data_IF_467142390557
#
_entry.id   IF_467142390557
#
_cell.length_a   1.000
_cell.length_b   1.000
_cell.length_c   1.000
_cell.angle_alpha   90.00
_cell.angle_beta   90.00
_cell.angle_gamma   90.00
#
_symmetry.space_group_name_H-M   'P 1'
#
loop_
_entity.id
_entity.type
_entity.pdbx_description
1 polymer ?
#
# COMPACT_ATOMS: atom_id res chain seq x y z
N UNK A 1 11.15 -11.01 -20.05
CA UNK A 1 11.98 -9.59 -19.70
C UNK A 1 11.34 -9.18 -17.78
N UNK A 2 11.82 -9.19 -17.13
CA UNK A 2 11.46 -9.07 -15.65
C UNK A 2 12.24 -8.04 -14.78
N UNK A 3 11.59 -6.81 -14.45
CA UNK A 3 12.39 -6.10 -13.76
C UNK A 3 12.63 -6.43 -12.29
N UNK A 4 13.17 -6.06 -11.32
CA UNK A 4 13.54 -5.74 -9.90
C UNK A 4 13.99 -4.79 -9.22
N UNK A 5 13.02 -4.66 -8.17
CA UNK A 5 12.86 -2.91 -7.46
C UNK A 5 13.19 -4.19 -5.96
N UNK A 6 13.75 -3.48 -5.32
CA UNK A 6 14.25 -3.42 -3.78
C UNK A 6 13.07 -2.57 -2.78
N UNK A 7 13.34 -3.16 -1.80
CA UNK A 7 12.74 -2.22 -0.15
C UNK A 7 13.88 -1.38 0.01
N UNK A 8 13.96 -0.31 0.31
CA UNK A 8 14.86 0.62 0.90
C UNK A 8 14.37 1.21 2.13
N UNK A 9 14.55 0.60 3.28
CA UNK A 9 14.00 1.09 4.34
C UNK A 9 15.80 2.28 4.67
N UNK A 10 15.04 3.29 4.81
CA UNK A 10 16.65 4.46 5.16
C UNK A 10 16.14 5.41 6.27
N UNK A 11 14.67 5.39 6.55
CA UNK A 11 14.54 6.33 7.47
C UNK A 11 14.77 6.30 9.06
N UNK A 12 15.24 4.62 9.16
CA UNK A 12 15.57 4.25 10.52
C UNK A 12 16.79 2.95 10.05
N UNK A 13 17.34 2.54 11.22
CA UNK A 13 18.24 0.99 11.36
C UNK A 13 18.06 0.18 11.86
N UNK A 14 18.09 -0.87 12.22
CA UNK A 14 18.27 -1.77 13.42
C UNK A 14 19.37 -0.99 14.11
N UNK A 15 18.74 -1.54 15.84
CA UNK A 15 19.47 -1.30 17.05
C UNK A 15 21.25 -2.28 17.24
N UNK A 16 20.61 -3.31 16.12
CA UNK A 16 21.84 -4.13 16.01
C UNK A 16 22.77 -3.75 14.91
N UNK A 17 22.97 -2.59 14.42
CA UNK A 17 23.43 -1.88 13.07
C UNK A 17 24.72 -1.24 13.73
N UNK A 18 25.77 -1.64 12.56
CA UNK A 18 27.39 -1.19 13.41
C UNK A 18 26.78 0.48 13.50
N UNK A 19 26.58 1.07 12.86
CA UNK A 19 26.29 2.63 13.32
C UNK A 19 25.85 3.20 14.37
N UNK A 20 24.81 2.28 15.04
CA UNK A 20 24.06 2.72 16.31
C UNK A 20 24.79 2.27 17.40
N UNK A 21 25.26 0.83 17.42
CA UNK A 21 26.23 0.37 17.82
C UNK A 21 27.44 1.01 18.65
N UNK A 22 28.34 1.48 17.66
CA UNK A 22 29.09 2.55 17.82
C UNK A 22 28.69 3.54 18.50
N UNK A 23 27.35 4.20 17.97
CA UNK A 23 26.99 5.27 18.35
C UNK A 23 26.53 4.99 20.01
N UNK A 24 26.33 3.92 20.73
CA UNK A 24 26.02 3.58 21.78
C UNK A 24 27.34 3.54 22.65
N UNK A 25 28.28 2.92 21.72
CA UNK A 25 29.71 3.18 22.46
C UNK A 25 30.45 4.54 22.53
N UNK A 26 29.81 5.40 22.28
CA UNK A 26 30.05 6.82 22.14
C UNK A 26 31.08 7.45 20.95
N UNK A 27 30.98 7.02 20.23
CA UNK A 27 31.27 7.04 19.07
C UNK A 27 31.03 8.39 18.23
N UNK A 28 31.49 9.76 18.49
CA UNK A 28 30.84 10.75 17.81
C UNK A 28 30.31 11.38 16.62
N UNK A 29 30.87 10.35 15.83
CA UNK A 29 30.73 10.64 14.35
C UNK A 29 29.16 10.16 14.34
N UNK A 30 29.33 8.61 14.88
CA UNK A 30 28.07 7.91 14.64
C UNK A 30 27.00 8.28 15.38
N UNK A 31 27.43 9.10 16.90
CA UNK A 31 26.23 9.43 17.08
C UNK A 31 25.39 10.69 16.57
N UNK A 32 25.95 11.64 15.65
CA UNK A 32 25.46 12.43 14.73
C UNK A 32 24.79 11.66 13.62
N UNK A 33 24.49 10.13 13.39
CA UNK A 33 23.68 9.58 12.59
C UNK A 33 22.58 9.39 12.90
N UNK A 34 22.33 9.44 14.46
CA UNK A 34 21.07 9.31 14.72
C UNK A 34 20.43 10.92 15.91
N UNK A 35 19.58 10.46 16.31
CA UNK A 35 18.59 11.61 17.35
C UNK A 35 19.03 11.37 18.69
N UNK A 36 19.97 12.09 19.44
CA UNK A 36 20.02 11.55 20.81
C UNK A 36 19.64 13.06 21.79
N UNK A 37 19.17 13.00 22.41
CA UNK A 37 18.54 14.28 23.70
C UNK A 37 18.70 13.79 24.91
N UNK A 38 18.63 15.19 25.98
CA UNK A 38 18.46 14.64 27.36
C UNK A 38 17.27 14.76 27.50
N UNK A 39 16.75 15.36 26.82
CA UNK A 39 14.92 15.20 27.30
C UNK A 39 13.98 15.12 26.13
N UNK A 40 13.40 14.24 26.06
CA UNK A 40 12.65 14.01 25.24
C UNK A 40 11.53 15.16 25.01
N UNK A 41 11.08 14.61 24.07
CA UNK A 41 9.12 15.46 23.81
C UNK A 41 8.03 14.56 23.60
N UNK A 42 6.90 15.16 23.76
CA UNK A 42 5.26 14.42 24.11
C UNK A 42 5.43 13.37 22.87
N UNK A 43 6.62 13.46 21.70
CA UNK A 43 6.06 12.06 20.60
C UNK A 43 5.63 10.80 20.87
N UNK A 44 4.69 10.17 20.00
CA UNK A 44 4.00 8.50 20.40
C UNK A 44 4.64 8.37 19.14
N UNK A 45 4.96 6.86 19.47
CA UNK A 45 5.47 5.65 18.23
C UNK A 45 4.35 4.82 17.70
N UNK A 46 4.40 4.94 16.01
CA UNK A 46 3.66 3.42 15.80
C UNK A 46 3.22 2.62 15.89
N UNK A 47 4.31 2.07 16.75
CA UNK A 47 3.80 0.81 18.07
C UNK A 47 3.54 0.73 19.10
N UNK A 48 2.99 2.04 19.41
CA UNK A 48 2.45 1.88 20.82
C UNK A 48 3.45 2.76 21.85
N UNK A 49 3.40 3.93 22.75
CA UNK A 49 4.18 4.18 23.85
C UNK A 49 4.96 5.83 22.89
N UNK A 50 5.89 6.03 23.75
CA UNK A 50 6.55 7.11 23.40
C UNK A 50 7.41 6.78 22.55
N UNK A 51 7.93 7.84 21.58
CA UNK A 51 9.29 7.79 20.21
C UNK A 51 10.55 7.63 20.73
N UNK A 52 10.79 7.72 22.34
CA UNK A 52 12.10 8.19 22.67
C UNK A 52 12.54 6.64 23.78
N UNK A 53 13.27 6.08 23.29
CA UNK A 53 14.05 5.34 24.31
C UNK A 53 15.40 5.34 24.85
N UNK A 54 15.15 5.81 26.56
CA UNK A 54 16.55 6.18 27.05
C UNK A 54 17.41 4.68 26.83
N UNK A 55 18.86 5.16 27.07
CA UNK A 55 19.75 4.87 27.09
C UNK A 55 21.15 4.98 27.90
N UNK A 56 21.21 4.04 29.47
CA UNK A 56 21.92 4.30 30.21
C UNK A 56 23.23 4.45 29.77
N UNK A 57 23.95 3.77 29.18
CA UNK A 57 25.03 4.30 29.00
C UNK A 57 25.43 5.30 28.31
N UNK A 58 24.41 6.05 27.77
CA UNK A 58 24.79 7.27 27.55
C UNK A 58 24.45 8.85 28.17
N UNK A 59 23.63 8.11 29.35
CA UNK A 59 22.27 8.90 29.95
C UNK A 59 21.59 10.15 28.80
N UNK A 60 21.08 9.48 27.66
CA UNK A 60 20.51 10.23 26.65
C UNK A 60 19.25 9.25 26.31
N UNK A 61 18.41 9.65 25.51
CA UNK A 61 17.38 9.47 25.11
C UNK A 61 17.83 9.18 23.19
N UNK A 62 17.08 8.32 22.82
CA UNK A 62 17.00 8.35 21.23
C UNK A 62 16.07 8.05 20.32
N UNK A 63 15.86 9.10 19.66
CA UNK A 63 14.61 8.57 18.66
C UNK A 63 14.15 7.32 17.69
N UNK A 64 12.82 7.12 17.90
CA UNK A 64 12.09 5.37 17.49
C UNK A 64 11.18 5.84 17.18
N UNK A 65 10.12 6.19 15.47
CA UNK A 65 9.44 6.40 15.25
C UNK A 65 8.51 4.84 15.56
N UNK A 66 8.89 3.83 14.90
CA UNK A 66 8.49 2.86 15.30
C UNK A 66 9.08 1.42 15.88
N UNK A 67 9.33 0.37 15.88
CA UNK A 67 9.62 -0.18 17.35
C UNK A 67 10.64 0.09 18.07
N UNK A 68 11.08 -0.34 19.30
CA UNK A 68 12.05 -0.16 19.80
C UNK A 68 14.04 -0.66 19.28
N UNK A 69 13.64 -1.09 18.60
CA UNK A 69 14.46 -1.90 17.36
C UNK A 69 15.01 -0.95 16.40
N UNK A 70 13.95 -0.19 16.02
CA UNK A 70 14.03 0.61 15.02
C UNK A 70 14.62 2.36 15.55
N UNK A 71 15.97 2.92 14.79
CA UNK A 71 16.29 4.21 15.47
C UNK A 71 16.44 4.86 14.18
N UNK A 72 15.44 6.36 14.14
CA UNK A 72 15.83 6.85 13.24
C UNK A 72 17.21 7.59 12.88
N UNK A 73 17.43 7.65 11.71
CA UNK A 73 18.69 7.88 11.07
C UNK A 73 18.38 9.77 10.81
N UNK A 74 19.38 10.34 10.89
CA UNK A 74 19.31 11.85 11.28
C UNK A 74 19.89 12.35 9.64
N UNK A 75 19.01 13.02 8.76
CA UNK A 75 19.38 12.88 7.60
C UNK A 75 19.85 14.33 7.22
N UNK A 76 19.68 15.15 8.15
CA UNK A 76 20.28 16.50 8.14
C UNK A 76 21.87 16.48 8.46
N UNK A 77 22.08 15.30 8.73
CA UNK A 77 24.02 14.88 8.62
C UNK A 77 23.69 14.54 6.98
N UNK A 78 25.01 15.66 6.19
CA UNK A 78 24.96 14.95 5.13
C UNK A 78 26.19 13.57 4.72
N UNK A 79 26.81 13.24 5.68
CA UNK A 79 27.45 12.32 5.72
C UNK A 79 26.27 11.35 5.78
N UNK A 80 25.52 11.17 6.46
CA UNK A 80 24.18 10.33 6.43
C UNK A 80 23.42 10.36 4.75
N UNK A 81 23.30 11.18 4.62
CA UNK A 81 22.61 10.99 2.97
C UNK A 81 23.90 10.48 1.52
N UNK A 82 25.11 10.90 1.94
CA UNK A 82 26.10 10.26 1.18
C UNK A 82 26.08 8.43 1.31
N UNK A 83 25.96 8.16 2.65
CA UNK A 83 26.17 6.94 3.26
C UNK A 83 24.87 6.37 2.02
N UNK A 84 23.57 6.69 2.12
CA UNK A 84 22.62 5.87 2.08
C UNK A 84 22.57 6.55 -0.12
N UNK A 85 23.34 7.27 -0.31
CA UNK A 85 23.16 7.58 -1.87
C UNK A 85 24.61 6.02 -2.42
N UNK A 86 25.14 6.05 -1.18
CA UNK A 86 26.17 4.99 -1.78
C UNK A 86 25.39 3.41 -1.63
N UNK A 87 25.10 3.08 -0.47
CA UNK A 87 24.10 1.71 -0.20
C UNK A 87 23.41 1.87 -1.42
N UNK A 88 22.60 2.96 -2.27
CA UNK A 88 21.68 2.75 -3.26
C UNK A 88 22.26 2.71 -4.38
N UNK A 89 23.50 3.19 -4.71
CA UNK A 89 24.49 2.92 -5.55
C UNK A 89 25.02 1.49 -5.51
N UNK A 90 25.56 1.09 -4.42
CA UNK A 90 25.89 -0.53 -4.35
C UNK A 90 25.26 -1.40 -4.89
N UNK A 91 23.28 -1.27 -5.05
CA UNK A 91 22.53 -2.51 -5.50
C UNK A 91 22.37 -2.09 -6.68
N UNK A 92 21.98 -0.90 -7.51
CA UNK A 92 21.62 -0.71 -8.53
C UNK A 92 22.90 -1.03 -9.66
N UNK A 93 24.29 -1.20 -9.28
CA UNK A 93 25.63 -1.58 -9.39
C UNK A 93 25.28 -3.27 -9.51
N UNK A 94 24.69 -3.63 -8.59
CA UNK A 94 24.49 -5.28 -8.73
C UNK A 94 23.18 -5.41 -9.67
N UNK A 95 22.97 -4.45 -10.30
CA UNK A 95 21.94 -4.55 -11.60
C UNK A 95 19.97 -4.75 -10.75
N UNK A 96 19.73 -4.13 -10.11
CA UNK A 96 18.30 -3.76 -9.70
C UNK A 96 17.88 -2.62 -10.25
N UNK A 97 16.98 -2.99 -10.80
CA UNK A 97 16.16 -1.80 -11.90
C UNK A 97 15.25 -0.24 -10.83
N UNK A 98 15.20 -0.49 -9.58
CA UNK A 98 15.05 0.85 -8.90
C UNK A 98 14.50 0.19 -7.56
N UNK A 99 13.97 0.95 -6.63
CA UNK A 99 13.57 1.06 -4.83
C UNK A 99 12.41 1.51 -4.74
N UNK A 100 11.28 0.76 -3.89
CA UNK A 100 10.47 1.19 -3.17
C UNK A 100 11.33 1.67 -1.98
N UNK A 101 10.52 3.16 -1.53
CA UNK A 101 11.19 3.55 -0.55
C UNK A 101 10.29 3.90 1.00
N UNK A 102 10.45 2.96 1.68
CA UNK A 102 9.82 2.82 3.11
C UNK A 102 10.10 3.99 3.88
N UNK A 103 8.57 4.73 4.17
CA UNK A 103 8.11 5.79 4.90
C UNK A 103 8.85 7.26 4.78
N UNK A 104 9.06 7.03 3.57
CA UNK A 104 10.30 7.92 3.25
C UNK A 104 9.62 9.32 3.48
N UNK A 105 8.94 9.69 3.40
CA UNK A 105 8.57 11.11 4.02
C UNK A 105 8.63 11.57 5.18
N UNK A 106 9.37 11.06 5.74
CA UNK A 106 9.49 11.19 7.67
C UNK A 106 10.90 10.83 7.41
N UNK A 107 11.76 11.19 6.68
CA UNK A 107 13.14 11.43 6.77
C UNK A 107 14.01 12.38 7.19
N UNK A 108 12.75 13.55 7.27
CA UNK A 108 13.29 15.17 7.48
C UNK A 108 12.24 15.43 8.65
N UNK A 109 12.74 15.54 9.77
CA UNK A 109 12.56 16.23 11.40
C UNK A 109 12.28 17.72 11.61
N UNK A 110 11.64 18.45 11.85
CA UNK A 110 11.85 19.36 12.09
C UNK A 110 13.16 19.89 13.28
N UNK A 111 13.48 20.88 13.16
CA UNK A 111 14.32 21.75 13.90
C UNK A 111 14.28 22.22 15.26
N UNK A 112 14.93 21.50 16.23
CA UNK A 112 15.01 21.13 17.61
C UNK A 112 13.99 20.49 18.18
N UNK A 113 13.25 20.01 17.24
CA UNK A 113 12.13 18.41 17.87
C UNK A 113 11.31 19.18 18.86
N UNK A 114 10.39 20.07 18.61
CA UNK A 114 9.57 20.51 19.74
C UNK A 114 8.21 19.63 19.93
N UNK A 115 7.65 19.69 20.71
CA UNK A 115 6.44 18.75 21.36
C UNK A 115 5.59 19.18 20.08
N UNK A 116 4.78 18.10 20.10
CA UNK A 116 3.97 17.60 19.29
C UNK A 116 2.55 18.85 19.81
N UNK A 117 1.45 18.77 19.11
CA UNK A 117 0.46 19.61 19.58
C UNK A 117 -0.59 18.30 20.34
N UNK A 118 -1.27 18.25 20.72
CA UNK A 118 -2.32 17.00 21.41
C UNK A 118 -3.02 17.20 21.11
N UNK A 119 -4.08 18.06 20.24
CA UNK A 119 -5.38 18.15 19.15
C UNK A 119 -4.80 17.70 17.80
N UNK A 120 -4.05 18.14 17.25
CA UNK A 120 -3.14 17.28 15.96
C UNK A 120 -3.27 15.69 16.36
N UNK A 121 -2.21 15.20 17.45
CA UNK A 121 -2.05 14.27 17.97
C UNK A 121 -3.36 13.24 18.22
N UNK A 122 -4.39 13.60 18.51
CA UNK A 122 -5.63 13.14 18.89
C UNK A 122 -6.43 12.58 17.40
N UNK A 123 -5.80 13.79 16.44
CA UNK A 123 -6.58 13.52 15.06
C UNK A 123 -6.07 12.23 14.61
N UNK A 124 -5.14 12.47 14.36
CA UNK A 124 -4.20 11.84 13.26
C UNK A 124 -3.56 10.70 13.78
N UNK A 125 -3.91 10.42 15.63
CA UNK A 125 -3.46 9.43 16.03
C UNK A 125 -2.06 9.30 17.05
N UNK A 126 -1.42 9.82 16.51
CA UNK A 126 0.37 10.19 16.63
C UNK A 126 0.63 11.67 17.06
N UNK A 127 0.97 11.87 17.76
CA UNK A 127 1.62 13.06 18.56
C UNK A 127 2.83 13.72 18.40
N UNK A 128 2.91 14.85 17.57
CA UNK A 128 4.28 15.25 16.96
C UNK A 128 4.53 15.05 15.57
N UNK A 129 3.42 13.98 15.01
CA UNK A 129 3.41 13.94 13.56
C UNK A 129 3.63 15.18 12.52
N UNK A 130 3.08 16.42 12.67
CA UNK A 130 3.46 17.17 12.05
C UNK A 130 4.46 17.84 12.28
N UNK A 131 5.66 17.51 12.56
CA UNK A 131 6.89 18.05 12.52
C UNK A 131 8.08 17.00 11.78
N UNK A 132 7.36 15.80 11.32
CA UNK A 132 8.41 15.20 10.46
C UNK A 132 7.19 14.87 9.20
N UNK A 133 6.30 14.72 9.21
CA UNK A 133 5.27 14.38 8.32
C UNK A 133 5.20 14.81 6.86
N UNK A 134 5.88 15.69 6.11
CA UNK A 134 6.55 16.71 5.49
C UNK A 134 7.48 17.43 6.07
N UNK A 135 8.92 17.20 6.49
CA UNK A 135 9.83 18.04 6.81
C UNK A 135 10.23 19.55 5.96
N UNK A 136 10.81 19.80 6.54
CA UNK A 136 10.91 20.97 5.62
C UNK A 136 12.49 21.14 5.03
N UNK A 137 13.02 19.71 4.92
CA UNK A 137 14.26 19.26 3.88
C UNK A 137 13.54 18.59 2.77
N UNK A 138 12.73 17.82 2.88
CA UNK A 138 12.26 16.37 2.43
C UNK A 138 12.25 16.60 1.11
N UNK A 139 11.91 17.46 0.65
CA UNK A 139 12.33 17.70 -1.04
C UNK A 139 13.70 17.97 -1.79
N UNK A 140 13.97 18.66 -0.59
CA UNK A 140 15.29 18.84 -1.09
C UNK A 140 16.33 17.23 -0.75
N UNK A 141 16.28 16.31 0.08
CA UNK A 141 16.90 15.12 0.41
C UNK A 141 16.82 14.17 -1.09
N UNK A 142 15.23 14.37 -1.09
CA UNK A 142 15.03 13.65 -2.35
C UNK A 142 15.06 14.07 -3.85
N UNK A 143 15.24 14.78 -4.37
CA UNK A 143 16.10 15.55 -4.88
C UNK A 143 17.51 15.33 -5.54
N UNK A 144 18.24 16.04 -3.74
CA UNK A 144 19.57 15.22 -4.30
C UNK A 144 19.96 13.98 -4.33
N UNK A 145 19.39 13.08 -3.56
CA UNK A 145 19.56 11.36 -3.94
C UNK A 145 18.95 11.09 -5.66
N UNK A 146 17.91 11.55 -5.70
CA UNK A 146 17.28 11.63 -7.36
C UNK A 146 18.84 12.05 -8.47
N UNK A 147 19.16 12.92 -8.20
CA UNK A 147 19.93 13.60 -8.98
C UNK A 147 21.12 13.07 -8.92
N UNK A 148 21.76 12.45 -7.78
CA UNK A 148 22.86 11.82 -7.54
C UNK A 148 23.39 9.79 -7.66
N UNK A 149 21.59 10.08 -7.58
CA UNK A 149 21.72 8.10 -7.60
C UNK A 149 21.11 7.66 -8.80
N UNK A 150 19.44 7.96 -8.49
CA UNK A 150 18.28 7.47 -9.13
C UNK A 150 18.52 7.51 -10.60
N UNK A 151 18.73 9.24 -11.24
CA UNK A 151 18.74 9.39 -12.97
C UNK A 151 20.15 8.79 -13.08
N UNK A 152 21.35 8.74 -12.91
CA UNK A 152 22.35 8.36 -13.40
C UNK A 152 22.41 6.91 -13.64
N UNK A 153 21.33 6.22 -13.30
CA UNK A 153 20.92 4.69 -13.50
C UNK A 153 19.69 4.71 -14.09
N UNK A 154 19.28 5.38 -14.59
CA UNK A 154 17.84 5.70 -15.02
C UNK A 154 16.74 4.33 -14.20
N UNK A 155 16.39 4.61 -12.75
CA UNK A 155 16.22 3.56 -11.78
C UNK A 155 14.70 4.18 -11.59
N UNK A 156 14.13 3.34 -11.16
CA UNK A 156 12.65 3.97 -10.84
C UNK A 156 12.40 3.86 -9.58
N UNK A 157 11.90 5.02 -8.95
CA UNK A 157 11.86 5.23 -7.60
C UNK A 157 10.09 5.94 -7.24
N UNK A 158 9.53 4.39 -6.52
CA UNK A 158 8.45 4.77 -5.87
C UNK A 158 8.63 5.23 -4.26
N UNK A 159 7.99 5.99 -3.51
CA UNK A 159 7.90 6.69 -2.38
C UNK A 159 6.71 5.76 -1.15
N UNK A 160 7.06 5.28 -0.62
CA UNK A 160 5.50 5.11 0.52
C UNK A 160 5.33 6.35 1.62
N UNK A 161 4.10 7.00 1.36
CA UNK A 161 3.82 8.29 1.64
C UNK A 161 2.67 8.18 2.61
N UNK A 162 2.62 7.51 3.34
CA UNK A 162 1.28 7.59 3.98
C UNK A 162 0.33 8.56 4.46
N UNK A 163 -0.77 9.28 4.11
CA UNK A 163 -1.67 10.19 4.56
C UNK A 163 -1.07 11.59 3.77
N UNK A 164 -0.05 11.28 2.92
CA UNK A 164 0.67 12.72 1.94
C UNK A 164 -0.58 13.37 1.61
N UNK A 165 -1.62 12.89 0.81
CA UNK A 165 -2.64 13.59 0.72
C UNK A 165 -2.44 13.91 -1.09
N UNK A 166 -3.08 14.21 -1.81
CA UNK A 166 -2.90 14.79 -3.06
C UNK A 166 -1.94 15.60 -3.33
N UNK A 167 -2.23 17.28 -2.95
CA UNK A 167 -1.35 17.89 -3.14
C UNK A 167 0.16 17.87 -3.11
N UNK A 168 0.66 17.23 -1.81
CA UNK A 168 2.23 16.97 -1.52
C UNK A 168 2.50 15.73 -2.60
N UNK A 169 1.77 15.00 -2.90
CA UNK A 169 1.94 13.33 -3.71
C UNK A 169 2.32 14.37 -5.07
N UNK A 170 1.75 15.31 -5.56
CA UNK A 170 2.12 15.95 -6.84
C UNK A 170 3.55 17.03 -6.59
N UNK A 171 3.67 17.29 -5.81
CA UNK A 171 4.65 18.39 -5.06
C UNK A 171 6.07 16.73 -5.14
N UNK A 172 6.12 15.89 -4.79
CA UNK A 172 6.81 14.21 -4.58
C UNK A 172 6.93 13.65 -5.92
N UNK A 173 6.09 13.54 -6.89
CA UNK A 173 5.58 13.16 -8.28
C UNK A 173 5.78 14.44 -9.75
N UNK A 174 6.18 15.26 -9.56
CA UNK A 174 5.49 15.94 -10.76
C UNK A 174 7.10 15.83 -11.35
N UNK A 175 7.29 15.19 -12.78
CA UNK A 175 7.77 15.55 -13.64
C UNK A 175 9.25 16.83 -13.84
N UNK A 176 8.94 17.81 -13.17
CA UNK A 176 9.28 19.70 -13.48
C UNK A 176 9.77 18.77 -11.94
N UNK A 177 9.58 18.13 -11.04
CA UNK A 177 10.18 18.13 -9.48
C UNK A 177 12.00 17.30 -9.10
N UNK A 178 11.31 16.50 -10.52
CA UNK A 178 12.91 15.31 -10.49
C UNK A 178 12.95 14.75 -8.87
N UNK A 179 12.07 14.67 -8.47
CA UNK A 179 12.63 14.03 -6.66
C UNK A 179 12.09 12.50 -7.38
N UNK A 180 10.35 11.73 -7.69
CA UNK A 180 10.33 10.40 -7.38
C UNK A 180 9.27 10.10 -8.50
N UNK A 181 8.97 8.97 -9.13
CA UNK A 181 8.33 9.01 -10.50
C UNK A 181 7.29 8.80 -9.48
N UNK A 182 7.01 7.91 -8.47
CA UNK A 182 5.67 7.74 -7.88
C UNK A 182 5.50 7.57 -6.46
N UNK A 183 4.29 7.61 -5.86
CA UNK A 183 3.96 8.03 -4.29
C UNK A 183 3.20 6.84 -4.31
N UNK A 184 3.09 5.94 -3.13
CA UNK A 184 2.42 5.26 -2.40
C UNK A 184 1.49 5.68 -1.24
N UNK A 185 0.22 6.13 -1.56
CA UNK A 185 -0.92 6.99 -1.08
C UNK A 185 -1.66 6.02 -0.52
N UNK A 186 -2.56 5.80 1.05
CA UNK A 186 -3.37 4.82 1.48
C UNK A 186 -4.38 5.46 1.76
N UNK A 187 -4.78 6.47 1.67
CA UNK A 187 -6.01 7.34 1.68
C UNK A 187 -7.24 7.26 0.79
N UNK A 188 -6.90 5.76 0.20
CA UNK A 188 -8.14 5.27 -0.71
C UNK A 188 -8.71 3.95 0.37
N UNK A 189 -7.65 3.57 0.73
CA UNK A 189 -7.77 2.01 1.81
C UNK A 189 -9.06 1.76 2.36
N UNK A 190 -8.76 2.97 3.64
CA UNK A 190 -9.68 3.41 4.67
C UNK A 190 -11.37 4.40 4.32
N UNK A 191 -12.80 3.92 4.44
CA UNK A 191 -13.46 4.75 4.23
C UNK A 191 -13.17 6.18 5.23
N UNK A 192 -13.55 7.35 5.07
CA UNK A 192 -13.59 8.47 5.89
C UNK A 192 -14.49 7.97 7.04
N UNK A 193 -13.84 8.18 8.30
CA UNK A 193 -14.20 7.99 9.98
C UNK A 193 -14.14 6.69 10.18
N UNK A 194 -13.08 6.02 9.43
CA UNK A 194 -12.75 4.63 10.26
C UNK A 194 -11.08 4.60 9.91
N UNK A 195 -10.59 3.47 11.07
CA UNK A 195 -9.21 2.97 10.93
C UNK A 195 -9.76 1.61 10.50
N UNK A 196 -8.42 0.98 10.37
CA UNK A 196 -7.74 -0.16 9.79
C UNK A 196 -8.36 -1.60 10.91
N UNK A 197 -8.43 -0.70 12.03
CA UNK A 197 -8.69 -1.88 13.24
C UNK A 197 -10.54 -1.91 13.54
N UNK A 198 -10.83 -1.29 12.72
CA UNK A 198 -12.41 -1.35 13.14
C UNK A 198 -12.87 -2.16 12.33
N UNK A 199 -14.15 -2.74 12.31
CA UNK A 199 -15.39 -4.11 12.06
C UNK A 199 -16.10 -3.27 11.32
N UNK A 200 -15.41 -3.12 10.24
CA UNK A 200 -17.02 -2.23 8.86
C UNK A 200 -16.14 -2.87 7.53
N UNK A 201 -17.59 -2.66 7.04
CA UNK A 201 -17.33 -3.17 5.49
C UNK A 201 -16.76 -1.84 4.47
N UNK A 202 -15.42 -1.52 3.72
CA UNK A 202 -15.39 -0.47 3.16
C UNK A 202 -15.96 -0.14 2.12
N UNK A 203 -16.46 1.12 1.64
CA UNK A 203 -17.11 1.60 1.02
C UNK A 203 -16.53 1.41 -0.81
N UNK A 204 -17.03 0.95 -1.83
CA UNK A 204 -16.65 0.93 -3.03
C UNK A 204 -16.93 2.59 -3.62
N UNK A 205 -18.31 2.90 -3.21
CA UNK A 205 -18.41 4.09 -3.52
C UNK A 205 -17.36 5.60 -3.25
N UNK A 206 -16.89 5.42 -2.28
CA UNK A 206 -15.71 6.15 -1.46
C UNK A 206 -14.37 5.89 -2.44
N UNK A 207 -13.99 4.46 -2.64
CA UNK A 207 -12.89 4.61 -3.47
C UNK A 207 -13.09 4.68 -5.00
N UNK A 208 -14.37 4.72 -5.31
CA UNK A 208 -14.42 5.64 -7.01
C UNK A 208 -14.57 6.60 -6.76
N UNK A 209 -15.11 7.71 -5.92
CA UNK A 209 -14.74 9.09 -5.60
C UNK A 209 -12.83 9.12 -5.42
N UNK A 210 -12.59 8.50 -4.72
CA UNK A 210 -11.49 9.22 -4.80
C UNK A 210 -10.63 8.98 -5.77
N UNK A 211 -10.65 7.41 -6.43
CA UNK A 211 -9.92 7.62 -7.47
C UNK A 211 -10.16 8.50 -8.99
N UNK A 212 -11.64 8.52 -8.70
CA UNK A 212 -12.28 9.48 -9.70
C UNK A 212 -11.34 10.95 -9.89
N UNK A 213 -11.56 11.68 -8.38
CA UNK A 213 -11.14 12.83 -8.37
C UNK A 213 -9.65 12.79 -8.14
N UNK A 214 -8.52 11.74 -7.60
CA UNK A 214 -6.94 11.80 -8.16
C UNK A 214 -6.95 11.69 -9.58
N UNK A 215 -7.88 10.79 -10.02
CA UNK A 215 -7.33 10.41 -11.46
C UNK A 215 -7.69 11.95 -12.82
N UNK A 216 -8.52 12.67 -12.63
CA UNK A 216 -9.10 13.92 -12.42
C UNK A 216 -7.63 15.28 -12.54
N UNK A 217 -7.45 14.91 -11.26
CA UNK A 217 -6.15 15.98 -10.59
C UNK A 217 -5.18 15.69 -11.37
N UNK A 218 -4.43 14.49 -11.71
CA UNK A 218 -2.83 14.22 -11.69
C UNK A 218 -2.63 14.31 -13.22
N UNK A 219 -3.66 14.66 -14.30
CA UNK A 219 -3.06 15.84 -15.04
C UNK A 219 -2.54 14.50 -16.05
N UNK A 220 -1.41 15.56 -16.98
CA UNK A 220 0.02 14.30 -17.69
C UNK A 220 1.14 15.00 -16.84
N UNK A 221 1.75 15.05 -16.35
CA UNK A 221 2.62 15.98 -15.07
C UNK A 221 2.70 14.47 -14.17
N UNK A 222 1.88 14.30 -13.31
CA UNK A 222 2.23 13.19 -12.09
C UNK A 222 1.77 11.37 -12.74
N UNK A 223 1.85 10.76 -11.92
CA UNK A 223 1.32 9.28 -12.36
C UNK A 223 1.15 8.65 -11.36
N UNK A 224 0.67 7.43 -11.15
CA UNK A 224 -0.25 7.33 -9.79
C UNK A 224 0.23 5.46 -9.92
N UNK A 225 0.41 5.47 -8.60
CA UNK A 225 0.04 3.97 -8.15
C UNK A 225 -1.08 3.67 -7.85
N UNK A 226 -1.78 2.82 -8.56
CA UNK A 226 -3.20 1.57 -8.43
C UNK A 226 -2.72 0.39 -7.39
N UNK A 227 -3.21 0.53 -6.43
CA UNK A 227 -2.95 -0.92 -5.38
C UNK A 227 -4.24 -0.47 -4.26
N UNK A 228 -4.33 -1.93 -3.99
CA UNK A 228 -5.33 -1.98 -2.91
C UNK A 228 -5.06 -3.48 -1.85
N UNK A 229 -4.16 -3.97 -2.36
CA UNK A 229 -3.41 -5.49 -1.31
C UNK A 229 -2.08 -4.54 -1.08
N UNK A 230 -1.44 -5.14 -0.08
CA UNK A 230 0.16 -5.51 0.25
C UNK A 230 0.01 -5.72 1.75
N UNK A 231 1.43 -5.84 2.51
CA UNK A 231 1.88 -6.64 3.33
C UNK A 231 1.44 -6.20 4.63
N UNK A 232 1.04 -5.07 4.53
CA UNK A 232 0.59 -4.15 5.85
C UNK A 232 -1.08 -3.81 5.97
N UNK A 233 -1.96 -4.17 5.12
CA UNK A 233 -3.23 -4.30 5.02
C UNK A 233 -4.34 -5.09 5.02
N UNK A 234 -5.11 -5.38 5.43
CA UNK A 234 -5.96 -6.37 5.59
C UNK A 234 -6.09 -6.81 4.07
N UNK A 235 -6.77 -8.05 3.51
CA UNK A 235 -6.66 -8.18 1.96
C UNK A 235 -8.31 -7.65 1.48
N UNK A 236 -8.04 -6.95 0.83
CA UNK A 236 -9.04 -5.65 0.50
C UNK A 236 -10.44 -6.18 -0.06
N UNK A 237 -10.51 -7.27 -0.29
CA UNK A 237 -12.02 -7.46 -1.37
C UNK A 237 -12.51 -8.79 0.30
N UNK A 238 -12.08 -9.14 1.21
CA UNK A 238 -12.16 -9.28 2.58
C UNK A 238 -12.65 -8.25 3.67
N UNK A 239 -12.38 -6.83 2.84
CA UNK A 239 -13.27 -5.87 3.96
C UNK A 239 -14.19 -5.47 3.42
N UNK A 240 -14.59 -5.86 2.03
CA UNK A 240 -15.99 -5.32 1.33
C UNK A 240 -16.68 -6.81 1.65
N UNK A 241 -16.76 -8.00 1.34
CA UNK A 241 -17.26 -8.61 1.44
C UNK A 241 -16.88 -9.56 2.73
N UNK A 242 -17.13 -9.80 3.79
CA UNK A 242 -16.34 -10.53 5.04
C UNK A 242 -16.31 -11.84 4.81
N UNK A 243 -17.75 -12.46 4.05
CA UNK A 243 -18.37 -14.10 4.43
C UNK A 243 -18.13 -14.29 2.69
N UNK A 244 -16.97 -13.97 2.17
CA UNK A 244 -16.93 -14.19 0.55
C UNK A 244 -17.79 -14.62 -0.69
N UNK A 245 -19.00 -14.28 -0.26
CA UNK A 245 -20.19 -14.60 -1.29
C UNK A 245 -19.72 -14.14 -2.82
N UNK A 246 -19.00 -13.20 -2.74
CA UNK A 246 -18.84 -12.61 -4.34
C UNK A 246 -17.17 -12.49 -4.95
N UNK A 247 -16.69 -13.52 -3.97
CA UNK A 247 -15.11 -13.46 -3.70
C UNK A 247 -14.47 -13.36 -5.21
N UNK A 248 -14.94 -14.34 -6.06
CA UNK A 248 -14.46 -14.38 -7.39
C UNK A 248 -15.26 -13.06 -8.64
N UNK A 249 -15.76 -12.90 -8.62
CA UNK A 249 -17.03 -11.40 -9.41
C UNK A 249 -15.70 -10.09 -8.64
N UNK A 250 -16.30 -10.12 -7.41
CA UNK A 250 -15.16 -9.21 -6.76
C UNK A 250 -13.64 -8.70 -7.36
N UNK A 251 -13.04 -10.16 -6.74
CA UNK A 251 -11.52 -9.91 -6.79
C UNK A 251 -11.11 -9.75 -8.41
N UNK A 252 -11.97 -9.92 -9.46
CA UNK A 252 -12.22 -9.64 -11.06
C UNK A 252 -12.54 -8.14 -11.21
N UNK A 253 -13.42 -7.92 -10.55
CA UNK A 253 -13.73 -6.72 -10.70
C UNK A 253 -12.83 -5.73 -10.15
N UNK A 254 -12.32 -5.88 -8.69
CA UNK A 254 -10.93 -4.88 -8.04
C UNK A 254 -9.61 -4.89 -9.35
N UNK A 255 -9.34 -6.15 -9.56
CA UNK A 255 -8.02 -6.43 -10.79
C UNK A 255 -8.48 -5.41 -12.26
N UNK A 256 -9.65 -5.56 -12.47
CA UNK A 256 -9.96 -4.90 -13.95
C UNK A 256 -9.96 -3.30 -13.35
N UNK A 257 -10.45 -2.87 -12.82
CA UNK A 257 -10.01 -1.38 -11.92
C UNK A 257 -8.73 -1.04 -11.89
N UNK A 258 -7.59 -1.55 -11.20
CA UNK A 258 -6.38 -1.56 -11.29
C UNK A 258 -5.94 -1.43 -12.60
N UNK A 259 -6.25 -2.67 -13.38
CA UNK A 259 -5.27 -2.63 -14.66
C UNK A 259 -6.01 -2.10 -15.98
N UNK A 260 -7.37 -1.00 -15.71
CA UNK A 260 -7.91 -0.44 -16.71
C UNK A 260 -7.95 1.50 -16.10
N UNK A 261 -7.36 1.66 -15.24
CA UNK A 261 -6.93 3.09 -14.81
C UNK A 261 -6.03 3.73 -15.57
N UNK A 262 -5.80 4.87 -15.34
CA UNK A 262 -4.20 5.63 -15.57
C UNK A 262 -3.32 5.52 -14.43
N UNK A 263 -1.84 4.92 -14.82
CA UNK A 263 -0.57 5.09 -13.78
C UNK A 263 -0.27 3.56 -13.60
N UNK A 264 0.22 2.96 -12.52
CA UNK A 264 0.79 2.00 -12.54
C UNK A 264 0.07 1.16 -11.18
N UNK A 265 -0.28 -0.10 -12.31
CA UNK A 265 -0.83 -1.18 -11.23
C UNK A 265 -0.06 -1.50 -10.37
N UNK A 266 -0.02 -2.17 -9.20
CA UNK A 266 0.84 -3.29 -8.13
C UNK A 266 -0.02 -3.86 -7.77
N UNK A 267 -0.38 -5.55 -8.06
CA UNK A 267 -0.44 -6.49 -8.02
C UNK A 267 0.60 -7.24 -6.63
N UNK A 268 -0.57 -7.44 -5.56
CA UNK A 268 0.40 -8.05 -4.09
C UNK A 268 0.33 -9.61 -4.79
N UNK A 269 0.99 -10.35 -4.21
CA UNK A 269 1.36 -11.95 -3.49
C UNK A 269 -0.46 -12.38 -3.47
N UNK A 270 -1.16 -13.07 -4.32
CA UNK A 270 -2.25 -13.67 -3.43
C UNK A 270 -3.42 -13.06 -4.48
N UNK A 271 -3.48 -11.97 -4.51
CA UNK A 271 -4.46 -11.22 -5.20
C UNK A 271 -5.18 -11.98 -6.88
N UNK A 272 -4.03 -12.31 -7.11
CA UNK A 272 -4.47 -13.20 -8.48
C UNK A 272 -5.11 -14.17 -8.28
N UNK A 273 -5.14 -14.80 -7.45
CA UNK A 273 -5.65 -15.95 -6.75
C UNK A 273 -7.06 -15.74 -5.94
N UNK A 274 -7.30 -14.32 -5.93
CA UNK A 274 -8.52 -14.00 -4.61
C UNK A 274 -8.18 -14.41 -3.33
N UNK A 275 -6.89 -14.65 -2.65
CA UNK A 275 -7.05 -14.83 -1.56
C UNK A 275 -7.53 -14.08 -0.35
N UNK A 276 -7.73 -14.46 0.78
CA UNK A 276 -9.03 -13.47 1.35
C UNK A 276 -7.97 -13.45 2.84
N UNK A 277 -8.78 -12.45 3.81
CA UNK A 277 -8.85 -12.70 5.02
C UNK A 277 -8.94 -13.96 5.88
N UNK A 278 -7.20 -14.16 6.56
CA UNK A 278 -7.56 -15.94 7.44
C UNK A 278 -8.31 -16.03 8.60
N UNK A 279 -9.14 -16.84 8.67
CA UNK A 279 -9.81 -16.96 10.03
C UNK A 279 -9.07 -17.30 11.24
N UNK A 280 -8.33 -16.56 12.00
CA UNK A 280 -7.72 -16.53 13.23
C UNK A 280 -8.48 -16.13 14.50
N UNK A 281 -8.12 -17.76 15.12
CA UNK A 281 -9.46 -18.34 15.94
C UNK A 281 -8.67 -17.16 17.48
N UNK A 282 -7.41 -17.42 17.59
CA UNK A 282 -6.37 -16.88 19.25
C UNK A 282 -5.25 -15.56 18.74
N UNK A 283 -5.23 -15.11 19.72
CA UNK A 283 -3.80 -14.07 19.99
C UNK A 283 -2.53 -14.85 19.61
N UNK A 284 -2.44 -16.13 19.78
CA UNK A 284 -1.24 -16.87 19.59
C UNK A 284 -0.87 -17.83 18.50
N UNK A 285 -1.84 -16.87 17.61
CA UNK A 285 -1.98 -17.48 15.77
C UNK A 285 -0.84 -16.45 15.23
N UNK A 286 -1.23 -15.25 15.98
CA UNK A 286 -1.10 -14.04 15.34
C UNK A 286 0.74 -13.65 15.43
N UNK A 287 1.47 -13.23 14.42
CA UNK A 287 2.70 -13.09 14.81
C UNK A 287 3.20 -11.20 14.72
N UNK A 288 2.44 -10.69 13.95
CA UNK A 288 2.73 -9.39 13.84
C UNK A 288 2.96 -8.33 14.98
N UNK A 289 4.03 -7.50 15.45
CA UNK A 289 4.27 -6.99 16.30
C UNK A 289 3.34 -5.91 16.95
N UNK A 290 2.87 -4.65 15.73
CA UNK A 290 1.77 -3.69 15.70
C UNK A 290 0.63 -4.64 16.51
N UNK A 291 0.23 -6.35 15.78
CA UNK A 291 -1.90 -6.34 16.56
C UNK A 291 -0.87 -7.27 17.94
N UNK A 292 0.77 -7.64 18.36
CA UNK A 292 0.52 -8.10 20.11
C UNK A 292 0.49 -6.75 20.69
N UNK A 293 0.52 -5.71 20.38
CA UNK A 293 1.18 -4.15 21.24
C UNK A 293 -0.18 -3.59 21.29
N UNK A 294 -1.06 -3.80 20.09
CA UNK A 294 -2.74 -3.35 20.11
C UNK A 294 -3.22 -3.90 21.35
N UNK A 295 -3.27 -5.29 21.19
CA UNK A 295 -3.82 -6.18 22.23
C UNK A 295 -3.41 -6.10 23.73
N UNK A 296 -2.53 -5.41 23.45
CA UNK A 296 -1.97 -5.38 25.49
C UNK A 296 -2.10 -3.96 25.61
N UNK A 297 -2.43 -3.61 24.88
CA UNK A 297 -2.75 -1.55 24.62
C UNK A 297 -4.58 -1.83 25.10
N UNK A 298 -4.83 -2.43 24.74
CA UNK A 298 -6.46 -2.41 24.77
C UNK A 298 -6.70 -2.99 25.92
N UNK A 299 -5.79 -4.49 26.58
CA UNK A 299 -6.43 -4.80 27.84
C UNK A 299 -5.89 -4.40 29.34
N UNK A 300 -4.71 -3.06 28.97
CA UNK A 300 -4.35 -2.15 29.88
C UNK A 300 -5.09 -1.10 30.15
N UNK A 301 -5.85 -0.84 28.65
CA UNK A 301 -7.59 0.15 29.47
C UNK A 301 -8.63 -0.56 29.83
N UNK A 302 -8.44 -2.17 29.91
CA UNK A 302 -9.43 -2.42 30.75
C UNK A 302 -10.53 -3.20 29.43
N UNK A 303 -9.89 -3.26 28.09
CA UNK A 303 -11.17 -4.08 27.67
C UNK A 303 -11.16 -5.61 27.50
N UNK A 304 -12.02 -6.39 26.71
CA UNK A 304 -12.15 -7.60 27.42
C UNK A 304 -10.91 -8.65 26.52
N UNK A 305 -10.72 -9.45 26.85
CA UNK A 305 -9.56 -10.34 25.61
C UNK A 305 -10.20 -10.40 24.45
N UNK A 306 -11.74 -10.95 24.60
CA UNK A 306 -12.68 -11.55 23.36
C UNK A 306 -12.61 -10.12 22.47
N UNK A 307 -13.05 -8.75 23.27
CA UNK A 307 -12.79 -7.84 22.17
C UNK A 307 -11.50 -7.15 21.70
N UNK A 308 -10.72 -6.87 22.64
CA UNK A 308 -9.57 -7.08 22.05
C UNK A 308 -9.16 -7.54 20.91
N UNK A 309 -9.21 -9.13 20.87
CA UNK A 309 -9.06 -10.01 20.25
C UNK A 309 -9.71 -9.61 18.84
N UNK A 310 -11.17 -9.53 18.95
CA UNK A 310 -11.75 -9.22 17.38
C UNK A 310 -11.61 -7.65 17.32
N UNK A 311 -10.72 -6.94 17.75
CA UNK A 311 -10.26 -5.24 17.17
C UNK A 311 -8.93 -5.95 16.62
N UNK A 312 -8.45 -6.19 16.92
CA UNK A 312 -7.21 -6.87 16.38
C UNK A 312 -6.93 -7.69 15.37
N UNK A 313 -7.93 -8.78 15.16
CA UNK A 313 -8.51 -9.33 13.98
C UNK A 313 -8.95 -8.96 12.81
N UNK A 314 -10.13 -7.75 13.36
CA UNK A 314 -10.53 -6.80 11.95
C UNK A 314 -9.35 -6.05 11.53
N UNK A 315 -8.06 -5.82 11.85
CA UNK A 315 -7.19 -4.86 11.07
C UNK A 315 -5.71 -5.65 11.14
N UNK A 316 -5.70 -6.35 12.20
CA UNK A 316 -4.24 -7.13 11.65
C UNK A 316 -3.35 -7.55 10.26
N UNK A 317 -2.53 -7.23 10.14
CA UNK A 317 -1.74 -6.84 8.97
C UNK A 317 -1.47 -8.88 8.66
N UNK A 318 -1.67 -9.68 9.14
CA UNK A 318 -0.55 -11.25 9.57
C UNK A 318 -2.00 -11.94 8.47
N UNK A 319 -3.20 -11.10 8.20
CA UNK A 319 -3.91 -11.51 6.99
C UNK A 319 -3.02 -11.76 6.06
N UNK A 320 -2.85 -10.65 5.87
CA UNK A 320 -1.84 -10.37 4.55
C UNK A 320 -0.72 -11.12 3.87
N UNK A 321 0.20 -11.72 5.22
CA UNK A 321 0.93 -12.34 5.78
C UNK A 321 1.40 -13.92 5.58
N UNK A 322 -0.53 -14.43 5.19
CA UNK A 322 -0.30 -15.97 4.95
C UNK A 322 0.48 -16.31 4.29
N UNK A 323 0.83 -17.86 4.16
CA UNK A 323 2.14 -17.99 2.91
C UNK A 323 0.68 -18.41 1.60
N UNK A 324 1.49 -18.04 0.85
CA UNK A 324 1.29 -18.01 -0.76
C UNK A 324 0.61 -19.64 -0.72
N UNK A 325 -0.69 -19.73 -1.51
CA UNK A 325 -1.58 -21.07 -1.47
C UNK A 325 -1.06 -21.87 -3.12
N UNK A 326 -0.09 -22.26 -2.78
CA UNK A 326 0.38 -23.12 -4.33
C UNK A 326 -0.35 -24.00 -5.27
N UNK A 327 -0.95 -24.68 -4.19
CA UNK A 327 -1.78 -25.93 -4.51
C UNK A 327 -2.63 -26.25 -3.34
N UNK A 328 -3.42 -27.16 -3.51
CA UNK A 328 -4.35 -27.79 -2.24
C UNK A 328 -3.89 -29.33 -1.75
N UNK A 329 -2.10 -28.91 -1.51
CA UNK A 329 -1.80 -29.68 -0.55
C UNK A 329 -1.95 -29.18 1.43
N UNK A 330 -1.20 -30.02 2.33
CA UNK A 330 -1.22 -29.03 3.69
C UNK A 330 -0.13 -27.42 2.73
N UNK A 331 -1.16 -27.12 4.19
CA UNK A 331 -0.38 -25.75 3.73
C UNK A 331 0.13 -25.30 2.68
N UNK A 332 -0.99 -25.46 2.00
CA UNK A 332 -1.14 -24.50 0.45
C UNK A 332 0.29 -25.21 -0.59
N UNK A 333 0.85 -26.15 -0.21
CA UNK A 333 1.95 -26.78 -0.89
C UNK A 333 3.16 -25.59 -0.45
N UNK A 334 3.17 -24.58 0.42
CA UNK A 334 4.06 -23.91 0.34
C UNK A 334 5.19 -24.29 1.33
N UNK A 335 4.78 -25.46 2.29
CA UNK A 335 6.12 -25.42 3.19
C UNK A 335 5.53 -27.19 3.50
N UNK A 336 6.69 -28.66 4.03
CA UNK A 336 6.13 -29.82 4.11
C UNK A 336 6.15 -29.85 6.13
N UNK A 337 6.69 -29.06 6.66
CA UNK A 337 6.39 -28.59 7.93
C UNK A 337 5.50 -27.36 8.42
N UNK A 338 5.48 -26.94 9.54
CA UNK A 338 3.82 -26.22 10.20
C UNK A 338 5.03 -24.78 9.70
N UNK A 339 4.71 -23.93 8.56
CA UNK A 339 4.95 -22.61 8.75
C UNK A 339 5.06 -21.83 9.57
N UNK A 340 5.92 -20.26 9.22
CA UNK A 340 5.80 -19.32 10.71
C UNK A 340 4.61 -18.88 10.70
N UNK A 341 3.77 -19.23 10.10
CA UNK A 341 2.34 -18.27 9.99
C UNK A 341 1.57 -19.16 9.05
N UNK A 342 0.54 -19.63 9.86
CA UNK A 342 -0.36 -21.12 8.96
C UNK A 342 -1.90 -20.35 8.28
N UNK A 343 -1.88 -20.34 7.18
CA UNK A 343 -2.90 -19.90 6.51
C UNK A 343 -3.75 -20.98 6.17
N UNK A 344 -4.86 -21.41 5.68
CA UNK A 344 -5.50 -22.23 5.37
C UNK A 344 -6.95 -22.14 4.33
N UNK A 345 -6.98 -20.43 3.77
CA UNK A 345 -8.33 -20.31 3.11
C UNK A 345 -8.42 -20.84 1.89
N UNK A 346 -9.41 -21.12 1.66
CA UNK A 346 -10.13 -21.78 0.53
C UNK A 346 -8.84 -23.20 -0.24
N UNK A 347 -8.47 -23.77 -0.02
CA UNK A 347 -7.26 -25.13 -0.78
C UNK A 347 -7.86 -25.53 -1.74
N UNK A 348 -9.05 -25.23 -1.91
CA UNK A 348 -9.87 -26.27 -2.85
C UNK A 348 -9.77 -25.46 -4.14
N UNK A 349 -10.03 -23.94 -4.17
CA UNK A 349 -10.53 -23.34 -5.36
C UNK A 349 -9.73 -21.77 -5.19
N UNK A 350 -8.89 -21.61 -3.84
CA UNK A 350 -8.00 -20.83 -3.89
C UNK A 350 -6.25 -20.57 -4.01
N UNK A 351 -5.61 -21.44 -5.05
CA UNK A 351 -4.73 -21.73 -5.37
C UNK A 351 -3.99 -21.55 -6.59
N UNK A 352 -2.94 -21.55 -6.94
CA UNK A 352 -1.89 -21.14 -7.90
C UNK A 352 -2.23 -22.54 -9.32
N UNK A 353 -2.23 -23.76 -8.54
CA UNK A 353 -2.92 -25.18 -9.26
C UNK A 353 -4.00 -24.74 -9.99
N UNK A 354 -5.30 -24.69 -9.49
CA UNK A 354 -6.67 -24.45 -9.44
C UNK A 354 -6.72 -23.36 -10.64
N UNK A 355 -6.43 -22.06 -10.16
CA UNK A 355 -6.39 -21.24 -10.77
C UNK A 355 -5.96 -20.97 -12.20
N UNK A 356 -4.36 -21.65 -12.45
CA UNK A 356 -4.12 -21.81 -13.55
C UNK A 356 -5.04 -22.80 -15.05
N UNK A 357 -5.60 -23.54 -14.61
CA UNK A 357 -6.38 -24.66 -14.99
C UNK A 357 -7.43 -24.11 -15.12
N UNK A 358 -8.17 -23.72 -14.47
CA UNK A 358 -9.66 -22.90 -14.36
C UNK A 358 -9.98 -21.87 -15.35
N UNK A 359 -10.64 -22.03 -16.70
CA UNK A 359 -10.21 -20.89 -17.90
C UNK A 359 -10.75 -19.32 -17.60
N UNK A 360 -11.78 -19.53 -16.44
CA UNK A 360 -12.48 -18.37 -15.77
C UNK A 360 -12.26 -17.87 -14.41
N UNK A 361 -10.43 -18.57 -14.29
CA UNK A 361 -10.21 -18.15 -12.99
C UNK A 361 -10.10 -16.55 -12.35
N UNK A 362 -9.62 -15.89 -11.67
CA UNK A 362 -8.90 -14.68 -11.40
C UNK A 362 -7.80 -14.74 -11.65
N UNK A 363 -6.42 -15.54 -11.50
CA UNK A 363 -5.77 -15.70 -12.45
C UNK A 363 -5.74 -15.46 -13.78
N UNK A 364 -6.46 -15.76 -14.79
CA UNK A 364 -6.76 -16.43 -16.10
C UNK A 364 -7.24 -15.27 -16.30
N UNK A 365 -8.59 -14.56 -15.78
CA UNK A 365 -8.37 -12.86 -15.85
C UNK A 365 -7.90 -12.20 -15.73
N UNK A 366 -6.96 -12.03 -14.62
CA UNK A 366 -6.00 -11.06 -14.69
C UNK A 366 -4.94 -11.35 -15.36
N UNK A 367 -4.22 -12.14 -16.20
CA UNK A 367 -3.58 -12.69 -16.86
C UNK A 367 -4.13 -11.87 -18.14
N UNK A 368 -5.37 -12.03 -18.89
CA UNK A 368 -5.45 -11.33 -19.84
C UNK A 368 -6.06 -9.90 -19.91
N UNK A 369 -6.08 -9.44 -18.55
CA UNK A 369 -6.54 -7.87 -18.59
C UNK A 369 -4.84 -7.22 -19.23
N UNK A 370 -4.05 -7.61 -18.34
CA UNK A 370 -2.50 -7.84 -18.17
C UNK A 370 -1.98 -7.74 -19.89
N UNK A 371 -2.25 -8.85 -20.38
CA UNK A 371 -1.78 -8.59 -21.99
C UNK A 371 -2.72 -7.21 -23.07
N UNK A 372 -4.56 -7.42 -22.65
CA UNK A 372 -4.88 -6.51 -23.07
C UNK A 372 -4.30 -5.08 -22.86
N UNK A 373 -3.72 -3.98 -21.17
CA UNK A 373 -3.07 -3.65 -21.10
C UNK A 373 -1.54 -2.98 -21.84
N UNK A 374 -0.90 -4.03 -21.83
CA UNK A 374 0.20 -3.54 -22.72
C UNK A 374 -0.15 -3.10 -24.41
N UNK A 375 0.79 -2.35 -24.36
CA UNK A 375 0.52 -0.98 -25.53
C UNK A 375 -0.82 -0.76 -25.92
N UNK A 376 -1.81 -0.31 -24.73
CA UNK A 376 -3.06 -0.20 -25.40
C UNK A 376 -3.37 1.30 -24.57
N UNK A 377 -4.59 1.96 -25.06
CA UNK A 377 -4.82 2.86 -24.81
C UNK A 377 -5.34 2.95 -23.25
N UNK A 378 -5.35 1.93 -22.58
CA UNK A 378 -5.61 1.10 -20.80
C UNK A 378 -4.22 1.87 -19.99
N UNK A 379 -3.08 1.91 -20.83
CA UNK A 379 -1.99 2.84 -20.23
C UNK A 379 -1.74 4.26 -20.19
N UNK A 380 -2.03 4.76 -21.19
CA UNK A 380 -1.71 6.45 -21.56
C UNK A 380 -2.90 7.17 -22.18
N UNK A 381 -4.00 6.48 -22.64
CA UNK A 381 -5.14 6.95 -22.96
C UNK A 381 -5.68 7.60 -21.57
N UNK A 382 -6.54 8.95 -22.16
CA UNK A 382 -7.23 9.80 -21.75
C UNK A 382 -8.38 9.03 -21.20
N UNK A 383 -8.54 9.64 -19.57
CA UNK A 383 -10.00 8.79 -19.01
C UNK A 383 -10.70 9.69 -18.82
N UNK A 384 -12.10 9.58 -19.71
CA UNK A 384 -13.24 10.37 -19.32
C UNK A 384 -14.36 9.34 -18.07
N UNK A 385 -14.52 9.95 -16.80
CA UNK A 385 -15.58 9.51 -16.30
C UNK A 385 -17.33 9.85 -16.88
N UNK A 386 -17.98 8.65 -16.61
CA UNK A 386 -19.13 8.94 -17.60
C UNK A 386 -20.03 8.53 -15.99
N UNK A 387 -21.68 9.09 -15.99
CA UNK A 387 -22.24 9.20 -15.03
C UNK A 387 -21.84 9.23 -13.81
N UNK A 388 -21.10 9.65 -13.48
CA UNK A 388 -20.19 10.26 -11.92
C UNK A 388 -21.32 9.79 -11.12
N UNK A 389 -22.65 10.95 -11.03
CA UNK A 389 -23.09 10.92 -9.69
C UNK A 389 -24.46 10.00 -9.47
N UNK A 390 -24.44 8.95 -10.45
CA UNK A 390 -24.95 7.23 -9.99
C UNK A 390 -24.37 6.92 -9.19
N UNK A 391 -24.80 6.19 -7.69
CA UNK A 391 -24.40 5.72 -6.87
C UNK A 391 -24.69 4.27 -7.38
N UNK A 392 -23.73 3.26 -6.72
CA UNK A 392 -22.84 2.29 -7.60
C UNK A 392 -22.62 1.38 -8.63
N UNK A 393 -22.60 2.49 -9.84
CA UNK A 393 -22.43 2.19 -10.93
C UNK A 393 -20.58 3.33 -11.15
N UNK A 394 -19.89 2.45 -11.63
CA UNK A 394 -18.64 3.54 -12.32
C UNK A 394 -18.50 2.96 -13.84
N UNK A 395 -18.59 4.09 -14.67
CA UNK A 395 -18.31 3.86 -16.07
C UNK A 395 -17.56 5.13 -16.33
N UNK A 396 -16.29 4.24 -17.38
CA UNK A 396 -15.52 5.48 -18.10
C UNK A 396 -15.20 5.20 -18.83
N UNK A 397 -14.43 5.49 -20.02
CA UNK A 397 -13.71 5.44 -21.58
C UNK A 397 -12.08 5.97 -20.94
N UNK A 398 -11.42 5.04 -22.01
CA UNK A 398 -10.02 5.31 -22.01
C UNK A 398 -9.54 5.32 -23.10
N UNK A 399 -9.28 6.83 -23.66
CA UNK A 399 -9.20 7.05 -25.30
C UNK A 399 -7.98 7.46 -25.43
N UNK A 400 -6.93 6.79 -26.56
CA UNK A 400 -6.00 7.52 -27.88
C UNK A 400 -6.19 7.55 -28.78
N UNK A 401 -5.20 7.99 -29.71
CA UNK A 401 -5.32 8.24 -31.50
C UNK A 401 -5.82 7.13 -32.35
N UNK A 402 -5.62 5.40 -31.19
CA UNK A 402 -5.60 4.38 -32.45
C UNK A 402 -6.71 3.97 -31.42
N UNK A 403 -7.79 3.69 -30.53
CA UNK A 403 -8.25 2.91 -29.84
C UNK A 403 -9.24 3.50 -28.83
N UNK A 404 -10.36 3.28 -28.77
CA UNK A 404 -11.59 3.36 -27.22
C UNK A 404 -11.97 2.19 -26.90
N UNK A 405 -11.53 2.18 -25.27
CA UNK A 405 -12.39 1.63 -24.49
C UNK A 405 -13.02 2.31 -23.46
N UNK A 406 -14.49 1.10 -23.30
CA UNK A 406 -15.47 1.70 -22.76
C UNK A 406 -15.38 0.67 -21.58
N UNK A 407 -15.15 0.89 -20.31
CA UNK A 407 -15.41 -0.25 -18.79
C UNK A 407 -16.87 0.45 -17.80
N UNK A 408 -17.19 -0.87 -17.79
CA UNK A 408 -18.73 -0.81 -16.56
C UNK A 408 -18.82 -1.80 -15.52
N UNK A 409 -18.90 -0.94 -14.77
CA UNK A 409 -18.70 -1.46 -13.06
C UNK A 409 -19.51 -1.41 -12.23
N UNK A 410 -20.60 -2.49 -11.96
CA UNK A 410 -21.28 -2.53 -10.88
C UNK A 410 -20.50 -2.64 -9.01
N UNK A 411 -20.49 -1.47 -8.67
CA UNK A 411 -19.91 -1.57 -7.18
C UNK A 411 -20.87 -1.87 -5.86
N UNK A 412 -21.55 -3.17 -6.28
CA UNK A 412 -22.35 -3.56 -5.13
C UNK A 412 -22.91 -5.02 -5.81
N UNK A 413 -23.51 -5.45 -4.29
CA UNK A 413 -24.24 -6.80 -4.19
C UNK A 413 -25.22 -7.04 -4.56
N UNK A 414 -25.82 -5.61 -5.32
CA UNK A 414 -27.16 -5.94 -6.32
C UNK A 414 -27.12 -5.68 -7.78
N UNK A 415 -28.31 -5.92 -8.44
CA UNK A 415 -28.22 -5.27 -9.52
C UNK A 415 -28.21 -3.98 -10.53
N UNK A 416 -27.46 -3.75 -11.17
CA UNK A 416 -27.58 -2.17 -11.56
C UNK A 416 -28.10 -2.19 -12.41
N UNK A 417 -28.59 -0.67 -13.05
CA UNK A 417 -29.65 -0.67 -14.43
C UNK A 417 -28.54 0.19 -15.44
N UNK A 418 -28.09 -0.32 -16.42
CA UNK A 418 -27.07 0.03 -17.25
C UNK A 418 -27.39 1.54 -17.26
N UNK A 419 -26.32 2.30 -17.92
CA UNK A 419 -26.75 3.95 -18.01
C UNK A 419 -25.97 3.97 -20.14
N UNK A 420 -25.58 3.08 -20.37
CA UNK A 420 -24.58 3.34 -21.23
C UNK A 420 -25.06 2.47 -22.54
N UNK A 421 -25.51 2.43 -23.64
CA UNK A 421 -25.77 2.04 -24.68
C UNK A 421 -23.83 1.61 -25.09
N UNK A 422 -23.78 0.31 -25.53
CA UNK A 422 -22.97 0.10 -25.94
C UNK A 422 -23.09 -1.31 -27.38
N UNK A 423 -23.78 -0.57 -28.13
CA UNK A 423 -24.53 -0.87 -29.86
C UNK A 423 -22.81 -1.37 -30.58
N UNK A 424 -22.06 0.23 -30.51
CA UNK A 424 -20.59 0.75 -31.61
C UNK A 424 -19.48 -0.13 -30.53
N UNK A 425 -19.30 -1.07 -30.03
CA UNK A 425 -18.73 -1.95 -28.95
C UNK A 425 -18.55 -3.30 -29.16
N UNK A 426 -17.24 -3.98 -29.00
CA UNK A 426 -17.74 -5.36 -28.61
C UNK A 426 -16.91 -5.84 -27.30
N UNK A 427 -17.67 -6.63 -26.55
CA UNK A 427 -17.16 -6.90 -25.28
C UNK A 427 -16.34 -7.68 -25.46
N UNK A 428 -14.97 -7.50 -24.85
CA UNK A 428 -13.71 -8.02 -24.82
C UNK A 428 -13.59 -9.14 -23.85
N UNK A 429 -13.82 -8.48 -22.81
CA UNK A 429 -13.84 -9.23 -21.15
C UNK A 429 -15.08 -8.54 -20.09
N UNK A 430 -15.58 -9.93 -19.26
CA UNK A 430 -16.56 -9.88 -18.34
C UNK A 430 -16.46 -10.63 -17.40
N UNK A 431 -16.30 -10.70 -16.35
CA UNK A 431 -15.84 -11.49 -14.71
C UNK A 431 -17.30 -11.93 -14.36
N UNK A 432 -18.40 -11.69 -15.37
CA UNK A 432 -19.66 -12.92 -15.55
C UNK A 432 -19.76 -13.59 -16.53
N UNK A 433 -20.36 -14.85 -16.33
CA UNK A 433 -21.28 -15.27 -17.69
C UNK A 433 -22.63 -15.17 -18.05
N UNK A 434 -21.99 -14.88 -19.15
CA UNK A 434 -23.34 -14.20 -20.29
C UNK A 434 -24.13 -12.38 -19.86
N UNK A 435 -24.75 -12.51 -20.83
CA UNK A 435 -25.41 -11.34 -20.83
C UNK A 435 -26.81 -10.58 -20.09
N UNK A 436 -26.80 -9.77 -19.32
CA UNK A 436 -28.29 -9.43 -18.81
C UNK A 436 -28.81 -8.09 -18.74
N UNK A 437 -30.05 -8.22 -18.92
CA UNK A 437 -30.55 -6.55 -19.28
C UNK A 437 -29.86 -5.42 -18.25
N UNK A 438 -29.66 -5.85 -17.27
CA UNK A 438 -28.92 -4.70 -15.80
C UNK A 438 -27.51 -5.98 -15.73
N UNK A 439 -26.55 -4.86 -15.06
CA UNK A 439 -25.27 -5.40 -14.25
C UNK A 439 -25.78 -6.26 -13.25
N UNK A 440 -24.77 -7.57 -13.36
CA UNK A 440 -25.21 -7.93 -11.90
C UNK A 440 -24.22 -8.20 -10.88
N UNK A 441 -24.22 -8.26 -9.49
CA UNK A 441 -23.44 -7.80 -8.20
C UNK A 441 -22.08 -8.55 -8.70
N UNK A 442 -21.23 -6.62 -8.49
CA UNK A 442 -20.39 -6.89 -9.28
C UNK A 442 -19.95 -6.88 -10.35
N UNK A 443 -20.29 -6.85 -11.50
CA UNK A 443 -20.69 -7.33 -12.38
C UNK A 443 -19.49 -6.21 -13.29
N UNK A 444 -18.37 -6.53 -13.71
CA UNK A 444 -17.13 -5.61 -14.35
C UNK A 444 -17.06 -6.22 -15.56
N UNK A 445 -17.27 -4.82 -16.85
CA UNK A 445 -16.86 -5.36 -18.54
C UNK A 445 -16.13 -4.50 -19.07
N UNK A 446 -15.16 -4.74 -19.45
CA UNK A 446 -14.37 -3.99 -20.36
C UNK A 446 -15.16 -4.07 -22.18
N UNK A 447 -14.76 -3.14 -22.70
CA UNK A 447 -15.81 -3.74 -23.78
C UNK A 447 -14.68 -2.18 -25.00
N UNK A 448 -14.29 -2.93 -25.86
CA UNK A 448 -13.56 -2.17 -27.23
C UNK A 448 -14.22 -1.43 -28.56
N UNK A 449 -14.24 -0.44 -28.90
CA UNK A 449 -15.38 0.61 -30.12
C UNK A 449 -14.59 -0.49 -31.19
N UNK A 450 -15.81 -0.41 -31.69
CA UNK A 450 -15.81 -0.92 -33.41
C UNK A 450 -15.44 -0.27 -34.32
N UNK A 451 -14.37 -0.35 -35.32
CA UNK A 451 -13.87 0.47 -36.37
C UNK A 451 -14.95 1.67 -37.46
#
# INVERSE_FOLDING_TARGET
>A
DMKIIMDLVVNHTSDEHPWFQAALAGDKEKQGYYFFRKQPNNWTSFFSGPAWKYFEELDLYALKLFSDKQFDLNWDNPQVRQEVADIVSFWLDKGIDGFRMDVINYISKAPGLPDGQEDIGKLIGFTGMEHYFYGPNLQTYLQELRRDVFKPYQAFSVGETPGIGMQLSKLLTGDYQQTMDLTFSFDHLETPGHVRFEDYEYDLEFYKYYMTENQKAFGNHYWMSLFVDNHDNPRFISKIDKYHRHRDVLAKAVNLILLTLRGTPFLYQGQEIGMTNNDFETMDELRDVESLNKYQELLDQGVSKDEAFQTVLSGTRDHARTPMQWNNQRFGGFSTTTPWLVGDQDLQSTNVDYQQKEPHSIYNFTKQLIALRKDSALVYGDVEFLHEKTKGLWVYKRTDETEEFLIEINLTATYQQRKVMNEDYELVLSNVRGQHPQLQPYQANLYRRLP
#
